data_IF_824350568721
#
_entry.id   IF_824350568721
#
_cell.length_a   1.000
_cell.length_b   1.000
_cell.length_c   1.000
_cell.angle_alpha   90.00
_cell.angle_beta   90.00
_cell.angle_gamma   90.00
#
_symmetry.space_group_name_H-M   'P 1'
#
loop_
_entity.id
_entity.type
_entity.pdbx_description
1 polymer ?
#
# COMPACT_ATOMS: atom_id res chain seq x y z
N UNK A 1 -26.03 -22.85 11.02
CA UNK A 1 -24.46 -22.54 10.54
C UNK A 1 -24.69 -21.08 9.89
N UNK A 2 -23.28 -20.94 10.44
CA UNK A 2 -22.88 -19.55 10.20
C UNK A 2 -21.99 -19.51 8.85
N UNK A 3 -22.00 -18.98 7.94
CA UNK A 3 -21.60 -18.47 6.82
C UNK A 3 -20.93 -17.57 6.81
N UNK A 4 -20.03 -17.35 6.90
CA UNK A 4 -19.01 -16.25 6.70
C UNK A 4 -19.10 -15.52 5.42
N UNK A 5 -19.41 -14.85 4.53
CA UNK A 5 -19.52 -14.50 3.35
C UNK A 5 -18.29 -14.28 3.18
N UNK A 6 -17.80 -14.48 1.98
CA UNK A 6 -16.17 -14.12 1.57
C UNK A 6 -16.68 -12.53 0.83
N UNK A 7 -15.93 -11.59 1.23
CA UNK A 7 -15.95 -10.39 0.82
C UNK A 7 -15.59 -10.16 -1.06
N UNK A 8 -16.61 -9.20 -1.60
CA UNK A 8 -16.83 -9.21 -3.15
C UNK A 8 -15.38 -9.57 -3.68
N UNK A 9 -14.41 -8.43 -3.61
CA UNK A 9 -13.59 -7.87 -3.71
C UNK A 9 -11.77 -8.59 -3.50
N UNK A 10 -11.84 -9.56 -2.36
CA UNK A 10 -11.03 -9.72 -1.57
C UNK A 10 -10.11 -10.53 -2.53
N UNK A 11 -10.42 -11.59 -2.65
CA UNK A 11 -9.24 -12.24 -3.95
C UNK A 11 -8.66 -11.40 -5.23
N UNK A 12 -9.59 -10.62 -5.39
CA UNK A 12 -9.18 -9.76 -6.54
C UNK A 12 -7.98 -8.98 -6.04
N UNK A 13 -8.47 -8.30 -4.79
CA UNK A 13 -7.39 -7.33 -4.36
C UNK A 13 -6.36 -8.18 -3.77
N UNK A 14 -6.18 -8.90 -3.65
CA UNK A 14 -5.07 -10.36 -2.93
C UNK A 14 -4.46 -10.44 -4.52
N UNK A 15 -4.71 -10.49 -5.47
CA UNK A 15 -4.12 -10.65 -6.82
C UNK A 15 -3.61 -9.51 -7.35
N UNK A 16 -4.07 -8.21 -7.26
CA UNK A 16 -3.55 -6.83 -7.28
C UNK A 16 -2.03 -6.77 -6.38
N UNK A 17 -2.08 -6.93 -5.51
CA UNK A 17 -1.35 -6.46 -4.31
C UNK A 17 0.19 -7.67 -4.31
N UNK A 18 -0.21 -9.05 -5.26
CA UNK A 18 0.98 -9.93 -5.40
C UNK A 18 1.48 -9.67 -6.46
N UNK A 19 0.91 -9.70 -7.43
CA UNK A 19 1.76 -7.99 -8.73
C UNK A 19 1.74 -7.18 -8.84
N UNK A 20 1.50 -6.11 -7.63
CA UNK A 20 2.27 -4.92 -7.08
C UNK A 20 3.92 -5.19 -6.59
N UNK A 21 3.76 -6.33 -5.50
CA UNK A 21 4.69 -7.10 -4.87
C UNK A 21 6.01 -7.45 -5.92
N UNK A 22 5.40 -8.15 -6.94
CA UNK A 22 6.05 -8.48 -7.90
C UNK A 22 6.79 -7.20 -8.91
N UNK A 23 5.85 -6.50 -9.42
CA UNK A 23 6.49 -5.28 -10.28
C UNK A 23 6.82 -4.70 -9.48
N UNK A 24 7.11 -3.95 -8.11
CA UNK A 24 7.29 -2.97 -7.27
C UNK A 24 8.63 -4.17 -6.42
N UNK A 25 8.87 -4.69 -6.59
CA UNK A 25 10.09 -5.61 -5.50
C UNK A 25 11.31 -5.03 -5.32
N UNK A 26 11.62 -4.35 -6.36
CA UNK A 26 12.68 -2.73 -6.06
C UNK A 26 12.21 -1.61 -5.39
N UNK A 27 11.41 -1.47 -5.30
CA UNK A 27 10.97 -0.18 -4.81
C UNK A 27 10.69 -0.60 -2.71
N UNK A 28 10.35 -1.57 -3.07
CA UNK A 28 9.99 -2.36 -1.82
C UNK A 28 11.13 -3.06 -0.56
N UNK A 29 12.39 -2.82 -1.80
CA UNK A 29 13.70 -3.48 -0.90
C UNK A 29 14.05 -2.22 -0.73
N UNK A 30 14.20 -1.04 -1.34
CA UNK A 30 14.65 0.04 -1.20
C UNK A 30 13.91 0.41 0.00
N UNK A 31 12.77 0.45 0.14
CA UNK A 31 12.13 1.18 1.45
C UNK A 31 12.50 0.30 2.37
N UNK A 32 12.96 -1.12 2.58
CA UNK A 32 13.38 -1.45 3.50
C UNK A 32 14.70 -0.72 3.78
N UNK A 33 15.87 -1.05 2.66
CA UNK A 33 16.85 -0.67 3.41
C UNK A 33 16.82 1.20 3.69
N UNK A 34 16.01 1.82 3.08
CA UNK A 34 15.82 3.27 3.75
C UNK A 34 15.29 3.59 5.59
N UNK A 35 14.45 2.03 5.53
CA UNK A 35 14.19 2.22 6.75
C UNK A 35 15.06 1.41 7.81
N UNK A 36 15.99 0.67 7.64
CA UNK A 36 17.24 0.52 8.23
C UNK A 36 18.13 1.57 8.11
N UNK A 37 18.44 2.15 7.46
CA UNK A 37 19.33 3.35 7.32
C UNK A 37 18.79 4.06 8.74
N UNK A 38 17.99 4.94 8.44
CA UNK A 38 17.38 5.99 9.60
C UNK A 38 17.39 5.26 10.67
N UNK A 39 17.07 3.87 10.84
CA UNK A 39 16.70 3.08 12.64
C UNK A 39 17.98 3.47 13.00
N UNK A 40 19.30 3.28 12.34
CA UNK A 40 20.22 2.99 12.67
C UNK A 40 21.17 4.71 12.49
N UNK A 41 20.71 5.25 11.92
CA UNK A 41 21.22 7.04 12.20
C UNK A 41 21.93 7.27 13.54
N UNK A 42 22.88 8.04 13.22
CA UNK A 42 23.76 8.67 14.30
C UNK A 42 22.63 10.22 13.87
N UNK A 43 22.76 11.31 15.49
CA UNK A 43 21.72 11.63 15.46
C UNK A 43 22.00 12.99 14.31
N UNK A 44 23.17 13.14 14.07
CA UNK A 44 23.18 14.29 13.02
C UNK A 44 22.65 13.75 11.50
N UNK A 45 22.56 12.94 11.19
CA UNK A 45 21.58 12.11 9.87
C UNK A 45 20.37 11.35 10.25
N UNK A 46 19.62 11.64 11.43
CA UNK A 46 18.43 10.85 11.15
C UNK A 46 17.43 11.85 10.63
N UNK A 47 17.62 13.17 10.57
CA UNK A 47 16.53 14.05 9.58
C UNK A 47 16.59 13.71 8.35
N UNK A 48 17.64 13.62 7.89
CA UNK A 48 17.71 13.55 5.97
C UNK A 48 17.84 12.14 5.61
N UNK A 49 17.49 10.94 6.62
CA UNK A 49 17.91 10.01 6.05
C UNK A 49 16.32 9.80 6.43
N UNK A 50 15.90 9.92 7.54
CA UNK A 50 14.19 9.97 7.81
C UNK A 50 13.46 10.56 6.81
N UNK A 51 14.29 11.74 6.24
CA UNK A 51 13.19 12.33 4.65
C UNK A 51 13.91 11.14 3.82
N UNK A 52 14.37 10.75 3.58
CA UNK A 52 14.98 9.67 2.09
C UNK A 52 13.55 8.73 2.59
N UNK A 53 13.68 7.85 3.76
CA UNK A 53 12.51 6.91 3.55
C UNK A 53 11.03 7.37 3.32
N UNK A 54 10.68 8.63 4.01
CA UNK A 54 9.46 9.23 3.52
C UNK A 54 9.00 9.38 2.52
N UNK A 55 10.43 9.64 1.19
CA UNK A 55 10.13 9.30 0.07
C UNK A 55 10.05 8.43 -0.80
N UNK A 56 10.59 7.63 -0.31
CA UNK A 56 10.33 5.85 -0.89
C UNK A 56 8.97 5.60 -0.20
N UNK A 57 8.31 5.88 1.04
CA UNK A 57 7.31 5.45 1.40
C UNK A 57 6.00 6.18 0.49
N UNK A 58 6.10 7.15 0.36
CA UNK A 58 5.10 8.14 -0.34
C UNK A 58 4.91 7.35 -1.89
N UNK A 59 5.96 7.16 -2.15
CA UNK A 59 6.24 6.47 -3.51
C UNK A 59 5.26 5.09 -3.80
N UNK A 60 5.95 4.53 -2.78
CA UNK A 60 4.93 3.09 -2.47
C UNK A 60 3.37 3.64 -2.47
N UNK A 61 3.10 4.35 -1.69
CA UNK A 61 1.83 4.48 -1.01
C UNK A 61 1.08 5.15 -2.30
N UNK A 62 1.81 6.11 -3.73
CA UNK A 62 0.80 6.41 -4.68
C UNK A 62 0.83 5.28 -5.62
N UNK A 63 1.98 4.48 -5.58
CA UNK A 63 1.29 3.08 -6.49
C UNK A 63 0.24 3.05 -6.18
N UNK A 64 -0.51 2.15 -5.24
CA UNK A 64 -1.00 1.39 -4.60
C UNK A 64 -1.87 2.56 -4.87
N UNK A 65 -2.39 3.74 -4.22
CA UNK A 65 -3.37 4.69 -4.54
C UNK A 65 -4.11 4.32 -6.25
N UNK A 66 -2.83 4.29 -7.17
CA UNK A 66 -2.89 4.16 -8.89
C UNK A 66 -3.75 2.94 -8.90
N UNK A 67 -3.51 2.35 -8.35
CA UNK A 67 -3.65 0.59 -8.57
C UNK A 67 -5.21 0.72 -8.33
N UNK A 68 -5.81 1.46 -6.97
CA UNK A 68 -7.02 1.19 -6.44
C UNK A 68 -8.04 2.06 -7.42
N UNK A 69 -7.27 3.06 -7.56
CA UNK A 69 -8.00 4.36 -8.14
C UNK A 69 -8.40 4.20 -9.96
N UNK A 70 -7.29 3.48 -10.36
CA UNK A 70 -7.43 2.70 -11.77
C UNK A 70 -8.44 1.87 -12.23
N UNK A 71 -8.59 0.94 -10.97
CA UNK A 71 -9.69 -0.14 -11.27
C UNK A 71 -11.06 0.53 -10.57
N UNK A 72 -11.27 1.06 -9.76
CA UNK A 72 -12.62 1.50 -9.23
C UNK A 72 -12.91 2.53 -10.39
N UNK A 73 -12.59 3.26 -11.15
CA UNK A 73 -12.77 4.10 -12.27
C UNK A 73 -14.00 3.11 -13.04
N UNK A 74 -13.66 1.71 -12.97
CA UNK A 74 -14.15 1.03 -14.25
C UNK A 74 -15.62 0.27 -13.41
N UNK A 75 -15.58 0.64 -12.17
CA UNK A 75 -16.68 -0.21 -11.40
C UNK A 75 -17.94 0.88 -11.37
N UNK A 76 -19.23 0.36 -11.38
CA UNK A 76 -20.26 1.37 -10.98
C UNK A 76 -19.95 1.50 -9.44
N UNK A 77 -20.67 3.00 -9.18
CA UNK A 77 -20.60 3.93 -7.93
C UNK A 77 -20.22 2.67 -6.62
N UNK A 78 -21.62 1.98 -6.93
CA UNK A 78 -21.89 1.15 -5.43
C UNK A 78 -20.25 0.12 -5.16
N UNK A 79 -20.51 -0.45 -6.48
CA UNK A 79 -19.24 -1.26 -7.10
C UNK A 79 -18.06 -0.82 -6.30
N UNK A 80 -17.34 0.17 -6.75
CA UNK A 80 -16.04 1.09 -6.51
C UNK A 80 -16.09 1.19 -5.37
N UNK A 81 -17.06 2.15 -4.28
CA UNK A 81 -17.11 2.09 -3.15
C UNK A 81 -16.35 0.18 -2.36
N UNK A 82 -17.17 -0.27 -2.39
CA UNK A 82 -17.02 -1.79 -1.76
C UNK A 82 -15.64 -2.17 -1.79
N UNK A 83 -15.00 -1.93 -3.66
CA UNK A 83 -13.46 -2.33 -3.90
C UNK A 83 -12.84 -1.44 -3.28
N UNK A 84 -12.79 -0.21 -2.98
CA UNK A 84 -12.36 1.10 -2.27
C UNK A 84 -11.56 0.85 -1.10
N UNK A 85 -12.55 0.19 -0.58
CA UNK A 85 -12.65 -0.79 1.18
C UNK A 85 -12.32 -1.68 1.13
N UNK A 86 -12.05 -2.65 0.39
CA UNK A 86 -11.78 -3.51 0.39
C UNK A 86 -9.86 -3.73 -0.02
N UNK A 87 -9.86 -2.66 -0.71
CA UNK A 87 -8.41 -2.29 -1.55
C UNK A 87 -7.46 -1.90 -0.26
N UNK A 88 -7.79 -0.82 0.41
CA UNK A 88 -7.63 0.21 1.75
C UNK A 88 -7.52 -1.20 2.61
N UNK A 89 -8.37 -1.82 3.12
CA UNK A 89 -8.59 -3.04 4.28
C UNK A 89 -7.39 -4.04 4.06
N UNK A 90 -7.31 -4.49 2.74
CA UNK A 90 -6.02 -5.61 2.60
C UNK A 90 -4.60 -4.73 2.45
N UNK A 91 -4.53 -3.88 1.63
CA UNK A 91 -3.06 -3.39 1.60
C UNK A 91 -3.17 -3.02 2.55
N UNK A 92 -3.74 -2.28 3.67
CA UNK A 92 -2.94 -1.57 4.97
C UNK A 92 -2.74 -2.50 5.76
N UNK A 93 -3.44 -4.16 5.71
CA UNK A 93 -3.09 -4.80 6.45
C UNK A 93 -1.75 -5.77 6.41
N UNK A 94 -1.30 -5.87 4.77
CA UNK A 94 -0.09 -6.47 4.20
C UNK A 94 0.92 -5.38 3.93
N UNK A 95 1.16 -4.17 3.76
CA UNK A 95 1.77 -2.78 3.51
C UNK A 95 1.79 -2.43 4.96
N UNK A 96 1.54 -2.61 6.29
CA UNK A 96 1.36 -1.77 7.23
C UNK A 96 2.05 -0.29 6.88
N UNK A 97 3.12 0.14 6.68
CA UNK A 97 4.73 1.00 6.74
C UNK A 97 4.43 1.65 5.87
N UNK A 98 3.23 1.08 4.72
CA UNK A 98 3.26 1.89 3.79
C UNK A 98 1.86 2.73 2.94
N UNK A 99 1.12 1.72 3.66
CA UNK A 99 -0.37 2.22 3.08
C UNK A 99 -1.38 3.37 3.69
N UNK A 100 -0.57 4.47 4.42
CA UNK A 100 -1.22 5.26 5.12
C UNK A 100 -1.56 6.25 4.23
N UNK A 101 -1.09 6.65 3.21
CA UNK A 101 -1.50 7.17 2.04
C UNK A 101 -2.88 7.07 1.58
N UNK A 102 -3.80 5.38 1.59
CA UNK A 102 -4.58 5.31 1.57
C UNK A 102 -5.79 5.67 1.90
N UNK A 103 -5.32 5.86 3.26
CA UNK A 103 -6.29 6.22 4.84
C UNK A 103 -6.79 7.64 4.37
N UNK A 104 -5.94 8.50 3.95
CA UNK A 104 -6.12 10.28 3.99
C UNK A 104 -6.74 10.65 2.62
N UNK A 105 -7.45 9.33 1.88
CA UNK A 105 -7.73 9.58 0.46
C UNK A 105 -9.13 9.24 0.18
#
# INVERSE_FOLDING_TARGET
>A
MIFRRRRRFDDLVRTQLDLFAEDEAGLLVEARAADDAWTRAERAETEELYGDYQLVVDAIGDRLLDIRETYAAALADDAADEYRTAFTRVATKRFRRYAGLLADV
#
